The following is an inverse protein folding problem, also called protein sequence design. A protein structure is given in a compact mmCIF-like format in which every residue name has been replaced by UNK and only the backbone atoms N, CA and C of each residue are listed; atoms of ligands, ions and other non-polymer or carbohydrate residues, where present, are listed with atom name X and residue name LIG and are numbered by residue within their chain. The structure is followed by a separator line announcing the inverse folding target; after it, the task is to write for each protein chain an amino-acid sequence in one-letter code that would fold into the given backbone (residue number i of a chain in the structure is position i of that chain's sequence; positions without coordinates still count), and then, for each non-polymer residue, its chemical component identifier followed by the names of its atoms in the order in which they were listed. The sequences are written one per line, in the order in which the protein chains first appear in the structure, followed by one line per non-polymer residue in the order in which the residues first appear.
data_IF_074652319449
#
_entry.id   IF_074652319449
#
_cell.length_a   1.000
_cell.length_b   1.000
_cell.length_c   1.000
_cell.angle_alpha   90.00
_cell.angle_beta   90.00
_cell.angle_gamma   90.00
#
_symmetry.space_group_name_H-M   'P 1'
#
loop_
_entity.id
_entity.type
_entity.pdbx_description
1 polymer ?
#
# COMPACT_ATOMS: atom_id res chain seq x y z
N UNK A 1 -9.69 -7.17 -29.54
CA UNK A 1 -9.17 -6.79 -28.07
C UNK A 1 -10.12 -6.63 -27.50
N UNK A 2 -10.36 -7.23 -25.77
CA UNK A 2 -10.98 -7.19 -24.82
C UNK A 2 -11.41 -5.98 -23.82
N UNK A 3 -10.44 -4.51 -24.84
CA UNK A 3 -11.02 -3.50 -23.94
C UNK A 3 -10.41 -3.58 -22.24
N UNK A 4 -9.64 -4.00 -21.98
CA UNK A 4 -9.03 -4.28 -20.26
C UNK A 4 -7.89 -2.83 -20.58
N UNK A 5 -7.79 -2.55 -19.13
CA UNK A 5 -6.51 -1.92 -18.83
C UNK A 5 -5.71 -2.03 -17.74
N UNK A 6 -4.73 -2.73 -18.17
CA UNK A 6 -3.58 -3.21 -16.85
C UNK A 6 -3.08 -2.38 -16.43
N UNK A 7 -3.46 -2.49 -14.94
CA UNK A 7 -3.04 -1.86 -13.94
C UNK A 7 -1.83 -2.08 -12.68
N UNK A 8 -0.53 -1.68 -12.60
CA UNK A 8 0.49 -1.98 -11.58
C UNK A 8 0.51 -1.11 -10.73
N UNK A 9 1.23 -1.52 -10.27
CA UNK A 9 1.57 -0.62 -8.08
C UNK A 9 3.36 -0.45 -8.78
N UNK A 10 3.26 0.98 -7.85
CA UNK A 10 4.99 0.96 -7.97
C UNK A 10 5.36 0.98 -6.38
N UNK A 11 4.45 0.59 -5.64
CA UNK A 11 4.74 0.49 -3.92
C UNK A 11 4.67 -0.94 -3.29
N UNK A 12 5.53 -1.45 -3.22
CA UNK A 12 5.07 -3.29 -2.41
C UNK A 12 5.29 -3.25 -1.07
N UNK A 13 4.18 -3.37 -0.38
CA UNK A 13 4.30 -2.69 0.90
C UNK A 13 4.91 -4.02 1.73
N UNK A 14 4.86 -5.14 1.29
CA UNK A 14 5.24 -6.40 1.72
C UNK A 14 4.77 -6.97 2.86
N UNK A 15 3.47 -6.56 2.78
CA UNK A 15 2.76 -7.19 4.30
C UNK A 15 2.92 -8.36 3.70
N UNK A 16 2.28 -8.79 3.30
CA UNK A 16 2.08 -11.14 3.25
C UNK A 16 3.39 -11.56 3.75
N UNK A 17 4.70 -11.08 3.82
CA UNK A 17 6.22 -11.25 3.77
C UNK A 17 6.08 -12.05 5.43
N UNK A 18 6.27 -12.92 5.83
CA UNK A 18 6.33 -13.57 7.20
C UNK A 18 8.10 -12.55 7.52
N UNK A 19 8.76 -12.03 6.84
CA UNK A 19 10.19 -11.95 7.34
C UNK A 19 10.16 -10.33 7.36
N UNK A 20 8.92 -9.81 7.22
CA UNK A 20 8.96 -8.64 7.78
C UNK A 20 8.12 -7.91 8.93
N UNK A 21 7.91 -7.28 9.58
CA UNK A 21 7.48 -6.81 10.72
C UNK A 21 5.90 -5.45 10.46
N UNK A 22 5.12 -5.48 11.30
CA UNK A 22 4.40 -4.60 10.51
C UNK A 22 4.80 -2.91 10.38
N UNK A 23 5.78 -3.02 11.37
CA UNK A 23 6.32 -1.23 11.47
C UNK A 23 7.76 -0.94 10.76
N UNK A 24 8.38 -2.32 9.73
CA UNK A 24 9.05 -2.61 8.37
C UNK A 24 7.73 -2.30 7.86
N UNK A 25 6.86 -2.70 7.45
CA UNK A 25 5.62 -2.40 6.36
C UNK A 25 5.25 -0.98 6.11
N UNK A 26 4.81 -0.19 7.45
CA UNK A 26 4.79 0.97 7.21
C UNK A 26 6.08 1.56 7.03
N UNK A 27 7.34 1.37 7.11
CA UNK A 27 8.01 1.95 6.75
C UNK A 27 8.52 2.07 5.45
N UNK A 28 8.08 1.45 4.61
CA UNK A 28 8.47 0.83 3.31
C UNK A 28 7.27 2.21 2.48
N UNK A 29 6.34 1.95 3.41
CA UNK A 29 4.99 2.86 2.76
C UNK A 29 5.87 4.31 2.80
N UNK A 30 6.05 4.36 4.05
CA UNK A 30 6.72 6.06 4.39
C UNK A 30 8.13 6.88 2.94
N UNK A 31 8.93 5.38 3.08
CA UNK A 31 10.06 5.37 2.16
C UNK A 31 9.49 5.99 1.02
N UNK A 32 9.07 5.02 0.59
CA UNK A 32 8.53 4.40 -1.09
C UNK A 32 7.17 5.52 -1.83
N UNK A 33 6.36 6.16 -1.30
CA UNK A 33 5.48 6.64 -1.12
C UNK A 33 5.76 7.94 -2.04
N UNK A 34 5.66 8.84 -3.05
CA UNK A 34 5.41 9.47 -4.01
C UNK A 34 3.88 10.13 -5.03
N UNK A 35 3.92 11.06 -5.18
CA UNK A 35 3.12 12.05 -5.82
C UNK A 35 2.30 10.70 -6.83
N UNK A 36 1.66 10.18 -7.01
CA UNK A 36 1.12 9.19 -8.58
C UNK A 36 1.50 7.65 -7.66
N UNK A 37 2.04 7.41 -7.19
CA UNK A 37 2.44 6.00 -6.26
C UNK A 37 1.07 5.46 -6.39
N UNK A 38 0.91 4.10 -6.64
CA UNK A 38 0.21 3.38 -6.17
C UNK A 38 0.43 2.07 -5.43
N UNK A 39 -0.22 2.19 -4.32
CA UNK A 39 0.20 1.46 -3.09
C UNK A 39 -0.66 0.01 -2.76
N UNK A 40 0.52 -1.09 -2.81
CA UNK A 40 -0.38 -2.30 -2.77
C UNK A 40 -0.20 -2.56 -1.39
N UNK A 41 -1.70 -3.45 -0.42
CA UNK A 41 -1.95 -4.07 0.35
C UNK A 41 -3.00 -5.56 0.07
N UNK A 42 -2.47 -6.58 0.33
CA UNK A 42 -3.21 -7.53 0.25
C UNK A 42 -4.26 -7.40 1.75
N UNK A 43 -5.29 -7.96 0.94
CA UNK A 43 -6.76 -8.82 1.92
C UNK A 43 -6.22 -10.50 2.05
N UNK A 44 -5.17 -10.89 2.94
CA UNK A 44 -5.33 -12.48 2.80
C UNK A 44 -4.91 -13.13 4.38
N UNK A 45 -4.83 -13.88 4.89
CA UNK A 45 -4.71 -14.54 6.22
C UNK A 45 -3.47 -14.10 6.31
N UNK A 46 -2.35 -14.76 5.24
CA UNK A 46 -0.94 -13.98 5.17
C UNK A 46 0.05 -12.85 5.72
N UNK A 47 -1.13 -12.31 4.97
CA UNK A 47 -0.83 -10.32 5.31
C UNK A 47 -1.41 -9.48 6.59
N UNK A 48 -2.79 -10.32 7.17
CA UNK A 48 -3.65 -10.08 8.01
C UNK A 48 -2.36 -9.42 9.57
N UNK A 49 -1.47 -9.57 10.08
CA UNK A 49 -0.92 -9.65 11.12
C UNK A 49 -0.19 -8.28 10.58
N UNK A 50 0.28 -7.98 9.67
CA UNK A 50 0.65 -6.80 9.12
C UNK A 50 0.50 -5.84 8.73
N UNK A 51 -0.70 -6.17 7.65
CA UNK A 51 -1.84 -5.11 6.97
C UNK A 51 -2.50 -4.61 7.82
N UNK A 52 -3.12 -5.02 8.90
CA UNK A 52 -4.10 -4.57 10.14
C UNK A 52 -3.68 -3.93 10.54
N UNK A 53 -1.93 -3.78 11.04
CA UNK A 53 -1.32 -2.64 11.91
C UNK A 53 -1.18 -1.38 10.91
N UNK A 54 -0.51 -1.65 9.79
CA UNK A 54 0.33 -0.81 8.92
C UNK A 54 -0.43 -0.16 7.95
N UNK A 55 -1.30 -0.73 7.68
CA UNK A 55 -2.41 0.06 6.52
C UNK A 55 -3.34 1.06 7.41
N UNK A 56 -3.70 1.15 8.43
CA UNK A 56 -4.72 1.99 8.58
C UNK A 56 -3.49 3.35 9.75
N UNK A 57 -2.33 3.02 9.98
CA UNK A 57 -1.17 4.25 10.35
C UNK A 57 -0.63 4.57 8.71
N UNK A 58 -0.61 3.99 7.76
CA UNK A 58 -0.04 4.46 6.21
C UNK A 58 -1.25 5.51 5.50
N UNK A 59 -2.92 5.20 5.84
CA UNK A 59 -3.57 6.06 5.44
C UNK A 59 -3.91 7.64 6.47
N UNK A 60 -3.48 7.37 7.69
CA UNK A 60 -3.15 8.34 8.79
C UNK A 60 -2.20 9.62 8.81
N UNK A 61 -0.78 8.81 8.03
CA UNK A 61 0.19 9.56 7.91
C UNK A 61 0.78 10.32 6.90
N UNK A 62 -0.13 9.22 6.00
CA UNK A 62 -0.24 10.22 3.95
C UNK A 62 -1.17 11.38 4.05
N UNK A 63 -2.12 10.94 4.95
CA UNK A 63 -2.82 12.24 5.20
C UNK A 63 -2.34 13.46 6.06
N UNK A 64 -1.50 13.13 6.75
CA UNK A 64 -0.86 14.08 7.14
C UNK A 64 0.35 14.75 6.59
N UNK A 65 0.79 14.11 6.13
CA UNK A 65 2.02 14.64 4.55
C UNK A 65 1.03 15.59 3.58
N UNK A 66 -0.18 15.58 3.52
CA UNK A 66 -0.92 16.21 2.27
C UNK A 66 -0.97 15.02 1.24
N UNK A 67 -1.27 13.85 1.04
CA UNK A 67 -1.84 13.09 0.15
C UNK A 67 -3.20 13.09 0.12
N UNK A 68 -3.94 12.75 -0.87
CA UNK A 68 -5.48 12.67 -1.29
C UNK A 68 -5.22 11.20 -1.56
N UNK A 69 -6.49 10.55 -1.66
CA UNK A 69 -6.38 8.97 -2.20
C UNK A 69 -7.44 9.32 -3.56
N UNK A 70 -7.12 8.55 -4.84
CA UNK A 70 -8.08 8.69 -5.72
C UNK A 70 -8.26 7.32 -6.15
N UNK A 71 -9.78 7.42 -6.62
CA UNK A 71 -10.04 5.58 -7.60
C UNK A 71 -8.91 5.43 -8.40
N UNK A 72 -8.31 4.33 -8.77
CA UNK A 72 -7.85 3.79 -10.18
C UNK A 72 -8.66 4.36 -11.17
N UNK A 73 -8.23 5.29 -12.66
CA UNK A 73 -9.74 4.98 -13.46
C UNK A 73 -9.86 4.00 -14.78
N UNK A 74 -10.49 3.83 -14.75
CA UNK A 74 -11.47 2.88 -16.04
C UNK A 74 -10.47 3.00 -17.46
#
# INVERSE_FOLDING_TARGET
KAGYSVVMWDVVTRDYSRFMTPEQVLKNVKKYTRDGSIIVFHDSLKAEMNMKYALPRAIEWLQEEGYTFALIPR
#
